data_IF_765613622131
#
_entry.id   IF_765613622131
#
_cell.length_a   1.000
_cell.length_b   1.000
_cell.length_c   1.000
_cell.angle_alpha   90.00
_cell.angle_beta   90.00
_cell.angle_gamma   90.00
#
_symmetry.space_group_name_H-M   'P 1'
#
loop_
_entity.id
_entity.type
_entity.pdbx_description
1 polymer ?
#
# COMPACT_ATOMS: atom_id res chain seq x y z
N UNK A 1 -6.97 -5.13 54.71
CA UNK A 1 -7.16 -6.41 55.02
C UNK A 1 -6.58 -7.23 53.59
N UNK A 2 -5.73 -8.10 54.27
CA UNK A 2 -4.97 -9.00 53.60
C UNK A 2 -5.26 -10.24 52.40
N UNK A 3 -4.27 -10.67 51.97
CA UNK A 3 -3.96 -11.98 51.50
C UNK A 3 -5.17 -12.66 50.16
N UNK A 4 -4.62 -12.92 48.95
CA UNK A 4 -4.55 -14.11 48.28
C UNK A 4 -3.60 -14.36 47.19
N UNK A 5 -2.42 -14.65 47.37
CA UNK A 5 -2.00 -15.73 47.23
C UNK A 5 -2.44 -17.11 46.99
N UNK A 6 -1.59 -17.53 45.46
CA UNK A 6 -2.27 -18.68 45.46
C UNK A 6 -2.71 -19.32 44.01
N UNK A 7 -1.80 -20.00 43.13
CA UNK A 7 -2.08 -20.99 42.53
C UNK A 7 -0.64 -20.83 41.04
N UNK A 8 0.15 -21.53 41.24
CA UNK A 8 0.98 -22.97 40.95
C UNK A 8 0.07 -23.13 39.34
N UNK A 9 1.28 -22.86 38.36
CA UNK A 9 2.33 -23.84 38.21
C UNK A 9 1.63 -25.47 38.01
N UNK A 10 1.24 -25.00 36.10
CA UNK A 10 1.55 -26.31 35.65
C UNK A 10 2.16 -26.31 33.99
N UNK A 11 3.51 -26.46 34.16
CA UNK A 11 4.87 -26.78 33.78
C UNK A 11 4.35 -28.02 32.93
N UNK A 12 3.72 -28.15 31.38
CA UNK A 12 3.37 -29.09 30.58
C UNK A 12 4.37 -28.75 29.14
N UNK A 13 6.26 -29.79 30.07
CA UNK A 13 6.51 -29.88 28.21
C UNK A 13 6.13 -30.90 27.70
N UNK A 14 5.43 -30.65 26.29
CA UNK A 14 5.44 -31.81 25.01
C UNK A 14 6.38 -30.99 24.25
N UNK A 15 7.27 -32.06 24.23
CA UNK A 15 8.40 -32.61 23.48
C UNK A 15 7.77 -33.04 22.08
N UNK A 16 7.46 -32.21 20.89
CA UNK A 16 7.48 -33.06 19.86
C UNK A 16 8.46 -32.77 19.22
N UNK A 17 9.03 -34.16 18.95
CA UNK A 17 9.75 -34.26 17.61
C UNK A 17 10.10 -33.77 16.51
N UNK A 18 10.18 -32.87 15.84
CA UNK A 18 10.52 -32.39 14.53
C UNK A 18 11.72 -32.81 13.93
N UNK A 19 11.21 -34.20 13.24
CA UNK A 19 12.52 -35.13 12.16
C UNK A 19 12.70 -33.86 11.11
N UNK A 20 14.19 -33.22 11.04
CA UNK A 20 14.96 -32.25 10.06
C UNK A 20 15.14 -33.02 8.71
N UNK A 21 14.45 -34.19 7.67
CA UNK A 21 15.04 -33.81 6.64
C UNK A 21 16.02 -32.87 5.76
N UNK A 22 17.29 -32.97 6.69
CA UNK A 22 18.54 -32.00 5.82
C UNK A 22 18.71 -32.64 4.39
N UNK A 23 17.91 -31.88 3.45
CA UNK A 23 18.43 -32.23 2.03
C UNK A 23 19.41 -30.75 1.10
N UNK A 24 20.53 -31.34 1.35
CA UNK A 24 21.55 -31.16 0.35
C UNK A 24 21.22 -30.77 -1.04
N UNK A 25 20.88 -29.78 -1.37
CA UNK A 25 20.47 -29.14 -2.73
C UNK A 25 22.31 -28.88 -2.92
N UNK A 26 22.76 -29.72 -4.45
CA UNK A 26 24.00 -29.43 -4.98
C UNK A 26 23.96 -28.29 -5.54
N UNK A 27 24.66 -27.55 -5.92
CA UNK A 27 25.88 -26.06 -6.25
C UNK A 27 25.87 -26.99 -7.79
N UNK A 28 25.02 -26.51 -8.78
CA UNK A 28 25.16 -26.59 -10.11
C UNK A 28 25.96 -25.13 -10.72
N UNK A 29 27.08 -25.33 -10.54
CA UNK A 29 28.11 -24.10 -11.66
C UNK A 29 27.62 -24.43 -12.72
N UNK A 30 28.55 -23.56 -13.55
CA UNK A 30 28.51 -23.71 -14.88
C UNK A 30 27.62 -23.12 -16.10
N UNK A 31 27.93 -21.82 -16.40
CA UNK A 31 27.76 -21.20 -17.48
C UNK A 31 27.36 -19.93 -17.78
N UNK A 32 28.88 -19.39 -18.29
CA UNK A 32 29.38 -19.19 -19.80
C UNK A 32 28.45 -17.78 -20.62
N UNK A 33 28.61 -16.37 -20.21
CA UNK A 33 29.38 -16.13 -21.08
C UNK A 33 29.79 -14.64 -21.19
N UNK A 34 30.94 -14.20 -20.72
CA UNK A 34 31.66 -12.97 -21.57
C UNK A 34 30.92 -11.98 -22.95
N UNK A 35 30.38 -11.04 -22.96
CA UNK A 35 30.49 -10.64 -23.89
C UNK A 35 30.58 -8.66 -23.70
N UNK A 36 31.98 -8.83 -24.47
CA UNK A 36 32.76 -7.75 -24.64
C UNK A 36 32.07 -6.72 -25.42
N UNK A 37 31.76 -5.25 -25.12
CA UNK A 37 32.46 -4.19 -25.77
C UNK A 37 31.63 -3.87 -27.38
N UNK A 38 30.75 -2.96 -27.88
CA UNK A 38 30.68 -1.84 -28.72
C UNK A 38 30.11 -0.51 -28.25
N UNK A 39 30.90 0.52 -27.99
CA UNK A 39 31.65 1.51 -28.86
C UNK A 39 30.42 1.95 -29.78
N UNK A 40 30.39 3.41 -29.97
CA UNK A 40 30.09 4.20 -30.48
C UNK A 40 28.24 4.96 -30.83
N UNK A 41 28.05 6.24 -30.38
CA UNK A 41 28.53 6.96 -31.50
C UNK A 41 27.77 8.55 -30.84
N UNK A 42 27.92 9.47 -30.83
CA UNK A 42 27.94 10.67 -30.36
C UNK A 42 26.70 11.25 -31.89
N UNK A 43 25.37 12.15 -31.13
CA UNK A 43 25.13 12.93 -32.11
C UNK A 43 24.61 13.92 -32.01
N UNK A 44 25.01 14.57 -31.91
CA UNK A 44 24.95 16.38 -31.44
C UNK A 44 23.83 17.17 -32.38
N UNK A 45 22.53 17.46 -31.77
CA UNK A 45 21.65 18.27 -32.42
C UNK A 45 21.49 19.43 -31.47
N UNK A 46 21.53 20.86 -32.17
CA UNK A 46 21.70 21.73 -31.42
C UNK A 46 19.70 22.14 -31.53
N UNK A 47 19.65 23.84 -31.56
CA UNK A 47 18.19 23.81 -30.97
C UNK A 47 17.07 24.65 -31.97
N UNK A 48 16.17 24.14 -31.89
CA UNK A 48 14.90 24.76 -32.83
C UNK A 48 13.95 25.72 -31.82
N UNK A 49 14.71 27.10 -32.01
CA UNK A 49 14.06 28.25 -31.26
C UNK A 49 12.51 28.35 -32.22
N UNK A 50 11.51 28.07 -31.17
CA UNK A 50 10.23 27.96 -32.11
C UNK A 50 9.20 29.44 -30.87
N UNK A 51 9.19 30.60 -31.86
CA UNK A 51 8.41 31.11 -31.75
C UNK A 51 7.21 31.09 -30.57
N UNK A 52 6.56 32.22 -30.00
CA UNK A 52 5.73 32.94 -28.74
C UNK A 52 4.47 32.76 -29.66
N UNK A 53 3.30 32.16 -28.99
CA UNK A 53 2.04 32.27 -29.08
C UNK A 53 1.69 32.53 -27.41
N UNK A 54 1.40 33.75 -27.05
CA UNK A 54 0.55 34.12 -26.14
C UNK A 54 -0.79 33.74 -26.38
N UNK A 55 -1.40 33.15 -25.54
CA UNK A 55 -2.79 32.80 -25.05
C UNK A 55 -3.35 33.35 -24.17
N UNK A 56 -3.25 34.12 -24.20
CA UNK A 56 -4.08 35.09 -22.50
C UNK A 56 -5.62 34.46 -22.98
N UNK A 57 -5.43 33.27 -22.18
CA UNK A 57 -6.89 32.54 -22.23
C UNK A 57 -7.11 32.36 -20.57
N UNK A 58 -7.57 33.96 -19.53
CA UNK A 58 -8.07 33.42 -18.49
C UNK A 58 -9.52 32.48 -18.70
N UNK A 59 -9.38 30.83 -17.91
CA UNK A 59 -10.58 30.17 -17.82
C UNK A 59 -10.29 29.78 -16.04
N UNK A 60 -11.56 30.69 -15.66
CA UNK A 60 -11.51 30.42 -13.61
C UNK A 60 -11.78 29.05 -13.41
N UNK A 61 -10.88 28.75 -12.56
CA UNK A 61 -10.88 28.04 -11.22
C UNK A 61 -11.32 26.74 -10.82
N UNK A 62 -11.32 25.84 -12.20
CA UNK A 62 -10.96 24.46 -12.00
C UNK A 62 -10.22 24.10 -11.11
N UNK A 63 -10.58 24.27 -9.53
CA UNK A 63 -9.54 23.45 -8.58
C UNK A 63 -9.11 22.56 -8.62
N UNK A 64 -7.48 22.57 -8.94
CA UNK A 64 -6.70 21.33 -9.30
C UNK A 64 -7.11 20.30 -7.93
N UNK A 65 -8.39 19.58 -8.28
CA UNK A 65 -8.61 18.23 -7.45
C UNK A 65 -6.46 17.45 -6.92
N UNK A 66 -6.74 17.74 -5.77
CA UNK A 66 -5.48 16.54 -5.31
C UNK A 66 -5.05 15.38 -6.07
N UNK A 67 -3.75 15.55 -7.27
CA UNK A 67 -3.38 14.65 -7.95
C UNK A 67 -2.77 13.58 -7.28
N UNK A 68 -3.37 12.61 -6.75
CA UNK A 68 -3.50 11.65 -6.48
C UNK A 68 -2.93 10.52 -7.31
N UNK A 69 -1.76 9.13 -7.11
CA UNK A 69 -1.81 8.55 -8.19
C UNK A 69 -3.09 7.98 -9.09
N UNK A 70 -3.07 8.06 -9.96
CA UNK A 70 -4.32 7.76 -10.70
C UNK A 70 -4.08 6.21 -10.62
N UNK A 71 -5.25 5.60 -10.13
CA UNK A 71 -5.83 4.15 -9.41
C UNK A 71 -5.61 3.44 -11.00
N UNK A 72 -5.25 2.60 -11.27
CA UNK A 72 -5.27 1.40 -12.53
C UNK A 72 -6.98 1.31 -12.82
N UNK A 73 -6.84 1.58 -14.09
CA UNK A 73 -8.25 1.17 -14.44
C UNK A 73 -8.67 -0.47 -15.02
N UNK A 74 -9.28 -1.01 -14.00
CA UNK A 74 -9.70 -2.16 -14.05
C UNK A 74 -10.96 -2.86 -13.44
N UNK A 75 -11.24 -4.17 -13.34
CA UNK A 75 -12.71 -3.95 -13.04
C UNK A 75 -12.07 -5.21 -11.47
N UNK A 76 -13.31 -5.18 -10.56
CA UNK A 76 -13.17 -5.55 -9.15
C UNK A 76 -12.72 -7.13 -8.99
N UNK A 77 -11.41 -7.45 -8.61
CA UNK A 77 -11.15 -8.49 -8.18
C UNK A 77 -10.69 -8.66 -6.89
N UNK A 78 -10.61 -10.63 -6.31
CA UNK A 78 -10.76 -10.76 -5.17
C UNK A 78 -8.93 -11.48 -4.80
N UNK A 79 -8.91 -12.31 -6.37
CA UNK A 79 -7.80 -13.33 -6.77
C UNK A 79 -7.37 -13.19 -8.05
N UNK A 80 -5.96 -13.53 -8.51
CA UNK A 80 -5.49 -13.90 -9.93
C UNK A 80 -6.80 -13.84 -11.15
N UNK A 81 -7.66 -15.19 -10.33
CA UNK A 81 -8.18 -15.74 -10.91
C UNK A 81 -9.67 -15.61 -11.25
N UNK A 82 -9.83 -13.96 -10.63
CA UNK A 82 -10.98 -13.29 -11.64
C UNK A 82 -10.41 -11.98 -12.64
N UNK A 83 -9.17 -11.99 -13.17
CA UNK A 83 -8.57 -11.25 -14.38
C UNK A 83 -8.12 -11.95 -15.54
N UNK A 84 -8.22 -11.40 -16.27
CA UNK A 84 -8.17 -12.22 -17.69
C UNK A 84 -6.58 -12.44 -18.15
N UNK A 85 -6.21 -13.14 -19.07
CA UNK A 85 -5.02 -13.49 -19.15
C UNK A 85 -4.35 -12.14 -19.05
N UNK A 86 -2.50 -12.51 -18.52
CA UNK A 86 -2.08 -11.26 -18.84
C UNK A 86 -2.26 -10.36 -17.96
N UNK A 87 -3.02 -10.19 -16.66
CA UNK A 87 -3.47 -9.47 -15.47
C UNK A 87 -3.22 -10.25 -14.59
N UNK A 88 -3.04 -9.13 -12.98
CA UNK A 88 -3.01 -9.60 -11.76
C UNK A 88 -3.82 -9.09 -11.12
N UNK A 89 -4.35 -9.44 -9.74
CA UNK A 89 -5.47 -8.93 -8.70
C UNK A 89 -4.64 -8.07 -8.46
N UNK A 90 -4.53 -6.49 -8.12
CA UNK A 90 -3.50 -5.94 -7.22
C UNK A 90 -4.71 -4.70 -6.43
N UNK A 91 -3.38 -3.77 -5.32
CA UNK A 91 -4.51 -2.91 -4.62
C UNK A 91 -3.90 -2.61 -3.42
N UNK A 92 -4.77 -1.48 -3.01
CA UNK A 92 -4.53 -1.43 -1.50
C UNK A 92 -5.67 -1.96 -0.91
N UNK A 93 -5.94 -2.85 0.37
CA UNK A 93 -6.90 -3.52 0.90
C UNK A 93 -7.64 -4.61 0.66
N UNK A 94 -7.64 -5.47 1.53
CA UNK A 94 -8.17 -6.78 1.99
C UNK A 94 -9.41 -7.47 2.42
N UNK A 95 -10.67 -6.44 2.16
CA UNK A 95 -11.92 -6.83 1.73
C UNK A 95 -12.49 -7.60 0.27
N UNK A 96 -13.54 -7.91 0.59
CA UNK A 96 -14.03 -8.92 -1.05
C UNK A 96 -14.08 -7.26 -1.64
N UNK A 97 -13.64 -7.79 -2.92
CA UNK A 97 -13.62 -6.56 -4.14
C UNK A 97 -12.75 -5.54 -4.27
N UNK A 98 -12.28 -5.52 -3.18
CA UNK A 98 -10.68 -4.36 -3.12
C UNK A 98 -9.64 -4.04 -4.10
N UNK A 99 -9.73 -5.49 -4.75
CA UNK A 99 -8.37 -5.35 -5.91
C UNK A 99 -8.91 -4.61 -7.26
N UNK A 100 -7.87 -4.68 -7.98
CA UNK A 100 -8.16 -4.15 -9.41
C UNK A 100 -7.06 -5.53 -10.12
N UNK A 101 -8.02 -5.70 -11.49
CA UNK A 101 -7.09 -6.39 -12.38
C UNK A 101 -6.40 -5.48 -13.18
N UNK A 102 -4.94 -5.57 -13.42
CA UNK A 102 -4.33 -4.69 -13.78
C UNK A 102 -3.19 -5.75 -15.19
N UNK A 103 -2.53 -4.75 -15.52
CA UNK A 103 -1.98 -5.53 -16.98
C UNK A 103 -0.28 -6.09 -16.11
N UNK A 104 0.01 -7.13 -16.10
CA UNK A 104 1.26 -7.50 -15.68
C UNK A 104 2.18 -6.96 -16.89
N UNK A 105 2.38 -6.54 -17.92
CA UNK A 105 3.19 -5.78 -18.93
C UNK A 105 3.22 -4.12 -18.73
N UNK A 106 2.28 -3.82 -17.77
CA UNK A 106 2.57 -2.27 -17.55
C UNK A 106 4.01 -1.94 -16.81
N UNK A 107 4.70 -0.79 -17.18
CA UNK A 107 5.86 -0.23 -17.02
C UNK A 107 5.65 0.45 -15.22
N UNK A 108 6.98 -0.22 -14.65
CA UNK A 108 6.51 -0.55 -13.13
C UNK A 108 8.12 0.37 -12.59
N UNK A 109 8.04 1.02 -11.97
CA UNK A 109 9.46 1.85 -11.36
C UNK A 109 9.95 0.56 -10.54
N UNK A 110 11.49 0.76 -10.63
CA UNK A 110 12.26 -0.10 -9.95
C UNK A 110 12.76 0.25 -8.97
N UNK A 111 11.98 0.76 -7.58
CA UNK A 111 12.22 1.00 -6.19
C UNK A 111 11.59 -0.30 -5.79
N UNK A 112 12.31 -0.96 -5.01
CA UNK A 112 11.67 -1.67 -4.37
C UNK A 112 11.09 -1.42 -3.12
N UNK A 113 9.84 -1.50 -2.71
CA UNK A 113 9.11 -1.53 -1.67
C UNK A 113 8.69 -2.54 -0.74
N UNK A 114 8.72 -2.33 0.51
CA UNK A 114 8.23 -3.48 1.40
C UNK A 114 6.59 -3.40 1.63
N UNK A 115 5.87 -4.45 1.34
CA UNK A 115 4.51 -4.60 1.59
C UNK A 115 3.77 -5.51 2.69
N UNK A 116 3.03 -5.31 3.22
CA UNK A 116 2.29 -6.58 4.16
C UNK A 116 1.35 -6.92 3.54
N UNK A 117 1.19 -8.11 2.97
CA UNK A 117 0.08 -8.62 2.33
C UNK A 117 -1.10 -9.07 2.97
N UNK A 118 -2.14 -9.20 1.96
CA UNK A 118 -3.67 -9.25 2.64
C UNK A 118 -3.62 -10.86 3.43
N UNK A 119 -2.63 -12.20 3.20
CA UNK A 119 -1.92 -12.81 3.90
C UNK A 119 -1.14 -12.79 5.46
N UNK A 120 -0.94 -11.46 5.18
CA UNK A 120 -0.22 -11.37 7.00
C UNK A 120 1.44 -11.25 6.37
N UNK A 121 1.73 -11.82 5.22
CA UNK A 121 2.84 -12.09 4.87
C UNK A 121 3.18 -10.96 3.91
N UNK A 122 4.67 -10.33 4.82
CA UNK A 122 5.88 -9.25 3.98
C UNK A 122 5.72 -9.68 2.43
N UNK A 123 6.06 -9.41 1.91
CA UNK A 123 6.58 -9.39 -0.06
C UNK A 123 7.48 -8.11 -0.11
N UNK A 124 8.47 -8.00 -1.03
CA UNK A 124 8.80 -7.18 -2.01
C UNK A 124 8.19 -6.69 -3.28
N UNK A 125 8.05 -5.32 -3.60
CA UNK A 125 7.97 -5.29 -5.46
C UNK A 125 8.10 -4.41 -5.38
N UNK A 126 8.01 -3.53 -6.78
CA UNK A 126 7.34 -2.34 -7.49
C UNK A 126 6.91 -1.40 -6.24
N UNK A 127 7.55 -0.09 -6.11
CA UNK A 127 7.05 0.80 -5.62
C UNK A 127 5.07 1.39 -6.22
N UNK A 128 5.38 0.91 -7.82
CA UNK A 128 4.41 1.97 -8.66
C UNK A 128 3.67 0.43 -8.96
N UNK A 129 3.84 -0.74 -8.70
CA UNK A 129 3.11 -2.06 -9.55
C UNK A 129 3.79 -2.71 -7.99
N UNK A 130 2.58 -3.35 -7.37
CA UNK A 130 2.79 -4.10 -5.70
C UNK A 130 2.39 -5.49 -6.36
N UNK A 131 1.85 -5.82 -7.35
CA UNK A 131 1.85 -7.30 -8.24
C UNK A 131 0.88 -8.49 -7.06
N UNK A 132 0.19 -8.04 -6.20
CA UNK A 132 -0.60 -8.73 -5.29
C UNK A 132 -1.29 -7.43 -4.69
N UNK A 133 -2.39 -7.76 -4.26
CA UNK A 133 -2.90 -7.21 -2.83
C UNK A 133 -2.38 -6.81 -1.70
N UNK A 134 -2.70 -5.89 -1.19
CA UNK A 134 -1.84 -5.55 -0.06
C UNK A 134 -2.29 -5.22 1.78
N UNK A 135 -2.35 -5.18 2.75
CA UNK A 135 -3.26 -4.16 3.61
C UNK A 135 -2.94 -3.08 3.82
N UNK A 136 -1.21 -3.14 3.67
CA UNK A 136 -0.42 -1.54 3.70
C UNK A 136 0.83 -1.79 3.11
N UNK A 137 1.31 -0.39 3.09
CA UNK A 137 2.88 -0.52 2.69
C UNK A 137 3.47 -0.34 3.95
N UNK A 138 4.95 -1.51 3.96
CA UNK A 138 5.76 -1.60 5.27
C UNK A 138 5.94 -3.03 5.21
N UNK A 139 6.39 -3.47 6.77
CA UNK A 139 6.68 -4.39 7.15
C UNK A 139 5.18 -4.86 7.87
N UNK A 140 4.41 -6.30 8.43
CA UNK A 140 3.52 -6.57 8.95
C UNK A 140 3.14 -6.75 10.29
N UNK A 141 4.35 -6.39 11.28
CA UNK A 141 4.95 -6.37 12.48
C UNK A 141 4.26 -4.69 12.50
N UNK A 142 3.38 -4.64 13.15
CA UNK A 142 3.17 -3.32 14.03
C UNK A 142 5.00 -2.47 14.39
N UNK A 143 5.38 -1.69 13.99
CA UNK A 143 5.77 -1.31 14.23
C UNK A 143 6.27 0.41 14.73
N UNK A 144 5.13 0.92 14.36
CA UNK A 144 5.36 2.39 14.40
C UNK A 144 5.06 2.74 16.28
N UNK A 145 6.21 3.59 16.78
CA UNK A 145 5.60 4.42 18.04
C UNK A 145 4.41 5.17 18.08
N UNK A 146 3.64 5.36 19.00
CA UNK A 146 3.08 6.70 19.04
C UNK A 146 3.66 7.96 18.63
N UNK A 147 3.50 8.53 18.00
CA UNK A 147 4.02 10.14 17.32
C UNK A 147 4.92 9.74 15.78
N UNK A 148 4.78 8.00 15.61
CA UNK A 148 5.38 8.18 13.97
C UNK A 148 4.33 8.58 12.99
N UNK A 149 4.63 8.38 11.73
CA UNK A 149 3.58 9.11 10.97
C UNK A 149 2.87 7.49 9.87
N UNK A 150 1.74 7.48 9.96
CA UNK A 150 1.01 6.78 9.53
C UNK A 150 0.27 6.39 8.67
N UNK A 151 -0.31 5.82 7.46
CA UNK A 151 -1.46 5.56 6.78
C UNK A 151 -2.56 4.56 6.58
N UNK A 152 -2.15 3.90 7.87
CA UNK A 152 -3.15 2.83 8.63
C UNK A 152 -2.91 2.45 9.79
N UNK A 153 -3.89 2.29 10.29
CA UNK A 153 -4.05 2.19 11.98
C UNK A 153 -3.36 0.33 12.29
N UNK A 154 -3.74 -0.64 11.54
CA UNK A 154 -2.52 -1.62 11.55
C UNK A 154 -0.83 -1.26 11.10
N UNK A 155 -0.34 -0.05 11.25
CA UNK A 155 0.66 0.20 11.51
C UNK A 155 1.44 0.28 12.41
N UNK A 156 0.47 0.98 12.98
CA UNK A 156 0.91 1.33 14.84
C UNK A 156 0.91 0.27 15.75
N UNK A 157 1.87 0.20 16.61
CA UNK A 157 1.91 -0.75 17.70
C UNK A 157 0.19 -0.66 18.79
N UNK A 158 -0.19 0.37 18.53
CA UNK A 158 -1.40 1.12 19.76
C UNK A 158 -2.87 0.43 18.24
N UNK A 159 -2.25 0.41 17.35
CA UNK A 159 -3.75 0.01 16.31
C UNK A 159 -4.34 1.09 15.89
N UNK A 160 -3.94 2.44 16.27
CA UNK A 160 -4.44 3.22 16.24
C UNK A 160 -3.88 4.71 15.25
N UNK A 161 -4.17 5.29 14.09
CA UNK A 161 -3.53 6.34 13.36
C UNK A 161 -4.83 7.22 13.10
N UNK A 162 -4.31 8.34 13.29
CA UNK A 162 -5.06 9.66 13.43
C UNK A 162 -4.29 10.84 13.47
N UNK A 163 -5.60 11.68 12.96
CA UNK A 163 -4.85 13.20 12.25
C UNK A 163 -5.60 13.81 11.09
N UNK A 164 -5.11 14.92 11.23
CA UNK A 164 -5.88 16.03 10.07
C UNK A 164 -5.02 15.94 8.84
N UNK A 165 -3.95 14.80 8.72
CA UNK A 165 -3.75 14.15 7.63
C UNK A 165 -4.00 12.99 6.89
N UNK A 166 -4.80 12.94 7.45
CA UNK A 166 -5.52 11.95 7.04
C UNK A 166 -6.14 11.09 5.79
N UNK A 167 -6.47 12.74 5.19
CA UNK A 167 -7.56 12.96 3.70
C UNK A 167 -6.34 13.57 2.69
N UNK A 168 -7.01 12.64 1.82
CA UNK A 168 -5.84 13.28 0.74
C UNK A 168 -5.27 11.69 0.07
N UNK A 169 -4.58 11.62 -1.30
CA UNK A 169 -4.01 10.43 -1.41
C UNK A 169 -2.42 10.34 -1.75
N UNK A 170 -2.07 11.51 -1.42
CA UNK A 170 -0.70 11.91 -2.05
C UNK A 170 0.25 11.18 -0.48
N UNK A 171 1.58 11.16 -0.45
CA UNK A 171 2.63 10.74 0.47
C UNK A 171 3.09 11.93 1.37
N UNK A 172 2.48 13.02 1.29
CA UNK A 172 1.91 14.27 2.47
C UNK A 172 0.75 13.88 3.17
N UNK A 173 -0.37 13.01 2.62
CA UNK A 173 -1.63 12.94 3.71
C UNK A 173 -0.92 11.60 4.45
N UNK A 174 -0.48 11.57 5.12
CA UNK A 174 0.02 10.80 6.82
C UNK A 174 -0.65 11.28 8.02
N UNK A 175 -1.37 10.04 8.46
CA UNK A 175 -1.78 10.84 9.96
C UNK A 175 -0.74 10.55 10.77
N UNK A 176 -0.53 9.99 12.08
CA UNK A 176 0.50 10.17 13.24
C UNK A 176 -0.46 8.79 14.25
N UNK A 177 0.74 8.00 14.80
CA UNK A 177 0.00 6.80 15.75
C UNK A 177 -0.38 7.43 16.93
N UNK A 178 -1.21 6.54 17.17
CA UNK A 178 -1.47 7.44 18.90
C UNK A 178 -1.73 6.19 19.83
N UNK A 179 -2.24 6.91 20.87
CA UNK A 179 -3.23 5.94 21.92
C UNK A 179 -3.65 5.32 21.23
N UNK A 180 -3.86 3.65 22.35
CA UNK A 180 -5.68 3.00 21.77
C UNK A 180 -6.56 4.02 22.57
N UNK A 181 -6.28 4.43 24.04
CA UNK A 181 -7.31 5.30 24.66
C UNK A 181 -7.86 6.76 24.17
N UNK A 182 -7.31 6.96 22.95
CA UNK A 182 -7.78 8.35 22.40
C UNK A 182 -9.09 8.03 21.64
N UNK A 183 -10.08 8.86 22.23
CA UNK A 183 -11.18 8.74 22.21
C UNK A 183 -12.01 9.04 20.93
N UNK A 184 -12.03 8.37 20.50
CA UNK A 184 -13.21 8.79 19.02
C UNK A 184 -14.39 8.20 19.24
N UNK A 185 -14.88 9.12 17.98
CA UNK A 185 -16.75 9.51 18.07
C UNK A 185 -16.40 7.95 17.69
N UNK A 186 -18.25 6.98 18.69
CA UNK A 186 -18.30 6.45 17.87
C UNK A 186 -19.58 6.27 16.68
N UNK A 187 -19.75 7.42 16.07
CA UNK A 187 -20.57 7.47 14.67
C UNK A 187 -19.93 6.87 13.84
N UNK A 188 -20.76 6.37 13.13
CA UNK A 188 -19.97 5.62 11.93
C UNK A 188 -20.15 6.56 10.45
N UNK A 189 -19.02 6.97 10.25
CA UNK A 189 -18.78 7.13 9.18
C UNK A 189 -18.37 7.02 7.41
N UNK A 190 -18.82 7.11 6.63
CA UNK A 190 -18.88 6.81 4.98
C UNK A 190 -17.69 7.48 5.09
N UNK A 191 -16.59 6.60 4.05
CA UNK A 191 -15.56 7.48 3.91
C UNK A 191 -15.03 6.93 2.50
N UNK A 192 -14.40 7.79 1.14
CA UNK A 192 -13.96 7.01 0.24
C UNK A 192 -12.71 6.86 0.20
N UNK A 193 -11.73 5.85 0.14
CA UNK A 193 -10.59 5.59 0.22
C UNK A 193 -9.87 6.16 -0.97
N UNK A 194 -8.80 5.87 -1.19
CA UNK A 194 -7.69 6.20 -1.53
C UNK A 194 -7.59 5.50 -3.12
N UNK A 195 -8.37 4.00 -2.93
CA UNK A 195 -8.41 3.05 -3.67
C UNK A 195 -9.33 3.03 -4.84
N UNK A 196 -10.55 4.32 -4.17
CA UNK A 196 -11.81 4.47 -4.69
C UNK A 196 -12.98 3.62 -4.41
N UNK A 197 -12.66 2.76 -3.01
CA UNK A 197 -13.17 2.01 -2.80
C UNK A 197 -14.02 2.95 -0.83
N UNK A 198 -15.21 2.36 -0.87
CA UNK A 198 -15.74 2.77 0.22
C UNK A 198 -15.60 2.00 1.65
N UNK A 199 -15.96 2.54 2.71
CA UNK A 199 -15.27 2.02 3.67
C UNK A 199 -15.71 2.44 4.91
N UNK A 200 -16.24 2.06 6.32
CA UNK A 200 -16.68 2.85 7.25
C UNK A 200 -15.55 2.79 8.40
N UNK A 201 -15.68 4.07 8.77
CA UNK A 201 -15.12 4.38 10.14
C UNK A 201 -15.74 5.21 11.47
N UNK A 202 -14.94 5.53 12.61
CA UNK A 202 -15.24 6.52 13.21
C UNK A 202 -15.25 7.87 12.86
N UNK A 203 -16.02 8.56 12.75
CA UNK A 203 -16.25 10.49 12.28
C UNK A 203 -15.13 10.90 12.76
N UNK A 204 -14.59 10.90 13.99
CA UNK A 204 -13.25 11.54 14.23
C UNK A 204 -12.11 10.57 13.97
N UNK A 205 -11.99 9.32 13.84
CA UNK A 205 -10.59 8.51 13.84
C UNK A 205 -11.01 7.80 12.87
N UNK A 206 -10.69 7.68 11.22
CA UNK A 206 -11.13 6.88 10.35
C UNK A 206 -10.23 5.59 10.21
N UNK A 207 -9.16 5.50 11.00
CA UNK A 207 -8.00 5.38 11.18
C UNK A 207 -6.90 4.01 10.35
N UNK A 208 -7.47 5.42 9.09
CA UNK A 208 -6.42 4.69 7.72
C UNK A 208 -6.91 6.33 6.88
N UNK A 209 -6.08 6.09 5.90
CA UNK A 209 -5.87 7.44 5.05
C UNK A 209 -6.59 7.10 3.62
N UNK A 210 -7.87 8.22 3.35
CA UNK A 210 -9.02 8.09 2.68
C UNK A 210 -8.75 9.51 1.69
N UNK A 211 -9.49 9.65 0.70
CA UNK A 211 -9.44 10.74 -0.49
C UNK A 211 -10.31 11.48 -0.21
N UNK A 212 -11.74 11.11 0.36
CA UNK A 212 -12.45 12.31 1.10
C UNK A 212 -13.81 11.53 2.18
N UNK A 213 -14.54 12.02 2.61
CA UNK A 213 -15.72 11.91 3.43
C UNK A 213 -17.00 11.77 2.72
N UNK A 214 -17.70 10.82 3.14
CA UNK A 214 -19.17 10.48 1.92
C UNK A 214 -18.49 9.00 1.64
N UNK A 215 -19.60 8.52 0.47
CA UNK A 215 -19.87 7.76 -0.32
C UNK A 215 -18.47 7.85 -1.89
N UNK A 216 -17.73 6.96 -2.53
CA UNK A 216 -17.06 7.45 -3.35
C UNK A 216 -18.22 7.73 -4.38
N UNK A 217 -17.51 8.52 -5.42
CA UNK A 217 -18.45 9.19 -6.47
C UNK A 217 -18.01 8.15 -7.77
N UNK A 218 -19.00 7.80 -8.21
CA UNK A 218 -18.76 7.04 -9.69
C UNK A 218 -17.74 7.62 -10.66
N UNK A 219 -18.16 8.55 -11.05
CA UNK A 219 -17.49 10.06 -11.71
C UNK A 219 -16.09 10.39 -11.01
N UNK A 220 -15.72 10.12 -9.98
CA UNK A 220 -14.06 11.20 -9.35
C UNK A 220 -13.31 10.83 -10.15
N UNK A 221 -12.71 11.71 -11.14
CA UNK A 221 -11.73 11.88 -12.03
C UNK A 221 -10.27 11.11 -11.60
N UNK A 222 -10.27 9.77 -11.81
CA UNK A 222 -9.14 8.54 -11.74
C UNK A 222 -7.45 9.24 -12.30
#
# INVERSE_FOLDING_TARGET
MPRNLGYLLALLLTSTACTTSVQTQQPSDEGSKANTDADASAADAAPAEGDQVADEGADEGAAAGPTGPALPDGALCDSDADCGDAQVCEGVGCEAGQGRCVSTERMCTRDLATYCGCDGAEFQSSGSCPGKRYAYPGACEPKLAIGEPCADGRQCASGMCLGEGLEGCGRAAMGTCADAETACTMDLATYCGCNNFEFQGSGSCPNRQFAYRGPCEDDAPR
#
